data_IF_510090759552
#
_entry.id   IF_510090759552
#
_cell.length_a   1.000
_cell.length_b   1.000
_cell.length_c   1.000
_cell.angle_alpha   90.00
_cell.angle_beta   90.00
_cell.angle_gamma   90.00
#
_symmetry.space_group_name_H-M   'P 1'
#
loop_
_entity.id
_entity.type
_entity.pdbx_description
1 polymer ?
#
# COMPACT_ATOMS: atom_id res chain seq x y z
N UNK A 1 55.16 -30.94 -8.56
CA UNK A 1 54.94 -29.79 -8.31
C UNK A 1 54.17 -29.41 -6.75
N UNK A 2 54.26 -28.60 -5.91
CA UNK A 2 53.63 -28.49 -4.93
C UNK A 2 52.09 -28.07 -5.15
N UNK A 3 51.24 -28.73 -4.23
CA UNK A 3 49.52 -28.18 -3.45
C UNK A 3 49.46 -27.41 -2.59
N UNK A 4 49.74 -26.02 -2.95
CA UNK A 4 49.06 -25.33 -1.53
C UNK A 4 47.51 -24.77 -1.40
N UNK A 5 47.60 -25.24 -0.55
CA UNK A 5 46.55 -25.20 0.52
C UNK A 5 46.30 -24.00 0.90
N UNK A 6 45.24 -23.00 0.76
CA UNK A 6 44.36 -21.63 1.08
C UNK A 6 44.08 -22.16 3.08
N UNK A 7 44.41 -20.98 3.96
CA UNK A 7 43.93 -21.41 4.93
C UNK A 7 42.25 -21.53 5.45
N UNK A 8 41.50 -22.08 6.13
CA UNK A 8 40.33 -21.88 7.17
C UNK A 8 39.75 -20.39 7.46
N UNK A 9 39.20 -19.68 7.04
CA UNK A 9 38.77 -18.72 7.75
C UNK A 9 37.32 -19.37 9.03
N UNK A 10 38.13 -19.16 9.93
CA UNK A 10 36.88 -19.70 11.58
C UNK A 10 36.70 -18.04 11.85
N UNK A 11 34.92 -18.34 11.37
CA UNK A 11 34.80 -17.07 12.12
C UNK A 11 33.97 -16.89 13.48
N UNK A 12 34.45 -15.93 14.43
CA UNK A 12 34.43 -15.99 15.68
C UNK A 12 33.17 -15.82 15.90
N UNK A 13 32.19 -16.15 16.57
CA UNK A 13 30.80 -16.15 17.15
C UNK A 13 31.11 -15.40 18.79
N UNK A 14 30.67 -14.13 18.37
CA UNK A 14 30.43 -13.36 20.19
C UNK A 14 29.15 -13.88 20.71
N UNK A 15 29.67 -14.79 21.65
CA UNK A 15 28.27 -15.79 22.66
C UNK A 15 28.34 -14.20 23.69
N UNK A 16 27.01 -13.13 23.77
CA UNK A 16 26.90 -12.44 25.04
C UNK A 16 25.23 -12.50 25.00
N UNK A 17 24.71 -13.14 26.47
CA UNK A 17 23.82 -13.61 26.88
C UNK A 17 23.09 -11.88 27.30
N UNK A 18 22.19 -12.06 27.30
CA UNK A 18 21.36 -10.68 27.67
C UNK A 18 21.16 -10.13 28.85
N UNK A 19 21.40 -10.80 29.90
CA UNK A 19 21.02 -10.72 31.52
C UNK A 19 21.72 -10.50 32.55
N UNK A 20 22.47 -9.35 31.97
CA UNK A 20 23.56 -8.92 33.16
C UNK A 20 23.32 -7.40 33.28
N UNK A 21 22.66 -6.24 33.24
CA UNK A 21 22.59 -5.18 33.86
C UNK A 21 22.77 -4.95 35.36
N UNK A 22 24.16 -4.28 35.39
CA UNK A 22 24.59 -3.76 36.91
C UNK A 22 23.52 -2.88 37.03
N UNK A 23 23.40 -2.67 38.46
CA UNK A 23 22.88 -1.79 39.23
C UNK A 23 23.75 -1.33 40.99
N UNK A 24 24.38 -0.08 41.35
CA UNK A 24 25.35 0.12 42.04
C UNK A 24 24.70 0.39 43.07
N UNK A 25 24.46 -0.13 44.37
CA UNK A 25 24.36 0.32 45.76
C UNK A 25 24.42 1.24 46.55
N UNK A 26 23.26 2.13 46.83
CA UNK A 26 23.27 3.43 47.61
C UNK A 26 23.54 3.16 48.85
N UNK A 27 24.02 3.16 49.96
CA UNK A 27 24.39 3.25 51.38
C UNK A 27 23.55 4.45 51.61
N UNK A 28 23.40 4.24 52.69
CA UNK A 28 22.58 5.18 53.36
C UNK A 28 21.97 4.29 55.14
N UNK A 29 22.87 5.46 55.85
CA UNK A 29 23.11 4.92 57.35
C UNK A 29 21.64 5.23 58.68
N UNK A 30 21.31 4.26 59.12
CA UNK A 30 20.90 4.26 60.50
C UNK A 30 20.70 5.78 61.23
N UNK A 31 20.10 6.55 61.80
CA UNK A 31 19.89 6.86 62.81
C UNK A 31 18.80 6.64 64.18
N UNK A 32 19.14 6.10 65.31
CA UNK A 32 18.40 5.87 66.20
C UNK A 32 18.26 7.48 66.85
N UNK A 33 17.11 7.64 67.36
CA UNK A 33 16.63 8.40 68.94
C UNK A 33 15.64 7.94 69.48
N UNK A 34 15.93 7.58 70.67
CA UNK A 34 14.58 6.87 71.73
C UNK A 34 14.60 7.91 72.59
N UNK A 35 12.77 8.53 72.50
CA UNK A 35 12.23 8.58 74.01
C UNK A 35 11.55 8.53 74.13
N UNK A 36 10.44 8.59 75.56
CA UNK A 36 9.66 7.31 75.90
C UNK A 36 8.67 8.68 76.31
N UNK A 37 7.35 8.71 76.55
CA UNK A 37 6.38 8.97 77.21
C UNK A 37 5.33 8.04 76.56
N UNK A 38 4.38 7.52 77.99
CA UNK A 38 3.12 7.29 78.36
C UNK A 38 1.26 8.27 77.84
N UNK A 39 0.38 7.63 77.42
CA UNK A 39 -0.42 6.20 77.47
C UNK A 39 -1.69 6.46 76.79
N UNK A 40 -2.19 5.16 76.35
CA UNK A 40 -3.73 4.89 76.39
C UNK A 40 -3.95 4.45 74.73
N UNK A 41 -4.53 3.20 74.96
CA UNK A 41 -5.18 2.80 74.14
C UNK A 41 -6.35 2.49 74.43
N UNK A 42 -7.20 2.87 73.38
CA UNK A 42 -8.77 2.70 72.99
C UNK A 42 -9.19 1.92 71.89
N UNK A 43 -9.57 0.80 72.44
CA UNK A 43 -9.74 0.14 70.65
C UNK A 43 -11.20 0.72 69.91
N UNK A 44 -11.30 0.78 68.23
CA UNK A 44 -12.63 0.70 68.07
C UNK A 44 -12.50 -0.14 66.63
N UNK A 45 -13.15 -1.01 66.87
CA UNK A 45 -12.84 -1.91 65.47
C UNK A 45 -13.00 -1.17 64.02
N UNK A 46 -11.72 -1.36 63.42
CA UNK A 46 -11.53 -1.47 61.85
C UNK A 46 -12.47 -2.57 61.60
N UNK A 47 -13.96 -2.74 60.86
CA UNK A 47 -14.31 -3.16 60.06
C UNK A 47 -13.54 -3.79 58.56
N UNK A 48 -12.64 -4.57 58.42
CA UNK A 48 -12.07 -5.27 57.77
C UNK A 48 -12.67 -5.47 56.41
N UNK A 49 -12.81 -4.70 55.37
CA UNK A 49 -12.98 -4.76 54.72
C UNK A 49 -12.04 -5.73 53.60
N UNK A 50 -12.46 -6.93 52.77
CA UNK A 50 -10.67 -7.46 52.89
C UNK A 50 -10.12 -6.76 51.11
N UNK A 51 -9.34 -6.60 51.16
CA UNK A 51 -8.50 -5.74 49.97
C UNK A 51 -8.94 -6.68 49.14
N UNK A 52 -9.70 -6.76 48.27
CA UNK A 52 -9.70 -7.18 46.76
C UNK A 52 -8.36 -6.64 46.23
N UNK A 53 -8.15 -7.90 45.70
CA UNK A 53 -6.95 -7.72 45.44
C UNK A 53 -7.11 -7.42 43.83
N UNK A 54 -6.80 -6.47 43.98
CA UNK A 54 -6.52 -5.55 42.24
C UNK A 54 -5.54 -6.34 41.62
N UNK A 55 -5.95 -7.66 41.00
CA UNK A 55 -4.99 -8.39 40.08
C UNK A 55 -5.35 -7.12 38.92
N UNK A 56 -3.80 -6.37 39.30
CA UNK A 56 -3.15 -5.57 38.20
C UNK A 56 -2.43 -6.61 37.55
N UNK A 57 -3.40 -7.16 36.41
CA UNK A 57 -3.07 -7.78 35.43
C UNK A 57 -2.80 -6.67 34.53
N UNK A 58 -1.27 -6.36 34.75
CA UNK A 58 -0.88 -5.09 33.83
C UNK A 58 -1.00 -5.73 32.70
N UNK A 59 -1.92 -5.21 31.64
CA UNK A 59 -2.00 -6.73 30.31
C UNK A 59 -0.47 -6.30 29.59
N UNK A 60 -0.13 -7.16 29.53
CA UNK A 60 1.37 -7.08 29.19
C UNK A 60 1.01 -6.60 27.40
N UNK A 61 1.64 -5.12 27.44
CA UNK A 61 1.28 -4.28 26.11
C UNK A 61 2.16 -5.25 24.70
N UNK A 62 1.69 -6.10 24.24
CA UNK A 62 2.42 -6.28 22.89
C UNK A 62 2.13 -5.45 21.27
N UNK A 63 3.18 -5.78 20.56
CA UNK A 63 3.03 -4.91 19.23
C UNK A 63 1.66 -4.97 18.67
N UNK A 64 0.96 -6.23 18.53
CA UNK A 64 -0.11 -6.70 18.14
C UNK A 64 -1.37 -5.84 18.55
N UNK A 65 -2.06 -5.25 20.01
CA UNK A 65 -2.55 -4.64 20.60
C UNK A 65 -2.75 -3.17 19.75
N UNK A 66 -1.78 -2.87 19.13
CA UNK A 66 -1.76 -1.43 18.30
C UNK A 66 -2.43 -1.72 16.94
N UNK A 67 -2.69 -2.92 16.51
CA UNK A 67 -2.75 -3.39 15.08
C UNK A 67 -4.59 -3.08 15.20
N UNK A 68 -5.01 -2.61 13.60
CA UNK A 68 -6.78 -2.67 14.00
C UNK A 68 -6.83 -3.79 14.15
N UNK A 69 -8.15 -3.95 14.21
CA UNK A 69 -8.94 -5.21 14.44
C UNK A 69 -9.23 -6.29 13.25
N UNK A 70 -9.83 -5.64 12.04
CA UNK A 70 -10.03 -5.98 11.30
C UNK A 70 -8.83 -5.98 10.20
N UNK A 71 -7.71 -5.87 10.11
CA UNK A 71 -6.59 -6.39 9.56
C UNK A 71 -5.41 -7.36 9.83
N UNK A 72 -6.20 -7.80 11.52
CA UNK A 72 -5.43 -9.30 12.28
C UNK A 72 -6.47 -10.65 11.35
N UNK A 73 -7.82 -9.94 10.67
CA UNK A 73 -8.09 -11.13 9.54
C UNK A 73 -7.89 -11.14 8.13
N UNK A 74 -6.74 -10.30 7.14
CA UNK A 74 -6.48 -10.67 6.24
C UNK A 74 -5.51 -11.56 6.33
N UNK A 75 -5.04 -12.09 5.43
CA UNK A 75 -4.51 -12.89 4.95
C UNK A 75 -3.21 -12.49 4.03
N UNK A 76 -2.23 -12.63 4.63
CA UNK A 76 -0.48 -12.60 4.18
C UNK A 76 -0.78 -12.33 2.49
N UNK A 77 -0.29 -10.99 2.16
CA UNK A 77 -0.57 -10.45 0.78
C UNK A 77 0.56 -11.69 0.52
N UNK A 78 0.58 -12.57 -0.91
CA UNK A 78 1.16 -13.28 -1.67
C UNK A 78 2.59 -12.38 -3.06
N UNK A 79 3.59 -12.00 -2.70
CA UNK A 79 4.24 -11.06 -3.77
C UNK A 79 4.07 -12.23 -4.73
N UNK A 80 4.75 -11.74 -5.89
CA UNK A 80 5.66 -12.74 -6.93
C UNK A 80 6.56 -13.09 -6.59
N UNK A 81 7.41 -14.20 -7.10
CA UNK A 81 9.13 -14.51 -6.36
C UNK A 81 10.19 -13.62 -7.44
N UNK A 82 10.82 -13.06 -6.38
CA UNK A 82 12.19 -12.19 -7.16
C UNK A 82 12.58 -13.48 -8.24
N UNK A 83 13.27 -12.92 -8.99
CA UNK A 83 14.07 -13.27 -9.99
C UNK A 83 15.53 -14.52 -9.55
N UNK A 84 16.08 -13.76 -8.34
CA UNK A 84 16.76 -14.35 -7.67
C UNK A 84 16.61 -15.76 -7.17
N UNK A 85 15.22 -15.12 -6.26
CA UNK A 85 14.74 -16.45 -5.60
C UNK A 85 14.25 -17.50 -6.39
N UNK A 86 13.65 -17.41 -7.71
CA UNK A 86 13.34 -18.39 -8.45
C UNK A 86 14.55 -18.91 -9.16
N UNK A 87 15.52 -18.37 -9.51
CA UNK A 87 16.59 -18.78 -10.40
C UNK A 87 17.31 -20.02 -9.03
N UNK A 88 17.74 -19.69 -7.71
CA UNK A 88 18.07 -20.30 -7.12
C UNK A 88 17.14 -21.52 -6.55
N UNK A 89 15.89 -21.46 -6.70
CA UNK A 89 14.68 -22.82 -6.67
C UNK A 89 14.84 -23.46 -7.53
N UNK A 90 15.26 -23.24 -9.27
CA UNK A 90 14.99 -23.73 -10.60
C UNK A 90 16.60 -24.18 -10.75
N UNK A 91 17.72 -23.90 -10.12
CA UNK A 91 18.84 -24.37 -9.88
C UNK A 91 19.54 -23.91 -11.73
N UNK A 92 18.68 -22.67 -12.26
CA UNK A 92 19.12 -22.49 -13.46
C UNK A 92 19.59 -20.84 -13.34
N UNK A 93 20.31 -20.52 -14.20
CA UNK A 93 21.17 -19.30 -14.26
C UNK A 93 19.78 -17.93 -14.50
N UNK A 94 19.86 -16.56 -13.97
CA UNK A 94 18.91 -16.00 -14.49
C UNK A 94 18.75 -15.68 -15.52
N UNK A 95 20.02 -15.60 -16.37
CA UNK A 95 19.61 -15.02 -17.91
C UNK A 95 18.70 -16.44 -18.89
N UNK A 96 18.66 -17.55 -17.98
CA UNK A 96 18.11 -18.76 -18.63
C UNK A 96 16.29 -18.78 -18.35
N UNK A 97 15.92 -17.75 -17.68
CA UNK A 97 14.49 -17.59 -17.18
C UNK A 97 14.00 -16.86 -17.91
N UNK A 98 12.51 -17.02 -18.66
CA UNK A 98 11.79 -16.28 -19.16
C UNK A 98 10.55 -16.01 -18.49
N UNK A 99 10.37 -15.03 -17.58
CA UNK A 99 8.93 -14.37 -16.76
C UNK A 99 8.24 -13.86 -17.86
N UNK A 100 6.88 -14.47 -17.60
CA UNK A 100 5.60 -13.55 -18.34
C UNK A 100 4.13 -14.17 -17.58
N UNK A 101 4.81 -13.41 -16.02
CA UNK A 101 3.65 -13.83 -14.92
C UNK A 101 3.20 -12.30 -14.43
N UNK A 102 3.49 -11.94 -14.80
CA UNK A 102 3.67 -10.24 -14.03
C UNK A 102 3.11 -9.08 -15.17
N UNK A 103 3.30 -9.15 -16.17
CA UNK A 103 3.04 -8.55 -17.31
C UNK A 103 4.28 -7.18 -16.93
N UNK A 104 4.95 -7.49 -17.32
CA UNK A 104 6.82 -6.94 -17.20
C UNK A 104 7.31 -6.77 -19.06
N UNK A 105 7.45 -5.15 -18.86
CA UNK A 105 7.62 -5.32 -20.30
C UNK A 105 9.43 -6.10 -20.09
N UNK A 106 9.11 -7.20 -21.30
CA UNK A 106 10.36 -8.18 -21.16
C UNK A 106 11.43 -7.57 -22.37
N UNK A 107 11.08 -5.81 -23.01
CA UNK A 107 12.26 -5.31 -23.71
C UNK A 107 12.99 -4.16 -22.60
N UNK A 108 12.59 -3.84 -21.65
CA UNK A 108 13.66 -3.27 -20.42
C UNK A 108 13.14 -1.85 -21.24
N UNK A 109 13.26 -0.68 -20.25
CA UNK A 109 13.06 0.78 -20.74
C UNK A 109 13.85 1.16 -21.85
N UNK A 110 13.73 2.15 -21.90
CA UNK A 110 14.35 2.83 -23.34
C UNK A 110 15.21 3.45 -23.07
N UNK A 111 16.56 3.75 -23.85
CA UNK A 111 17.63 3.71 -23.68
C UNK A 111 18.77 4.73 -22.54
N UNK A 112 17.69 5.72 -23.46
CA UNK A 112 17.42 7.10 -22.78
C UNK A 112 17.33 7.47 -21.26
N UNK A 113 16.31 6.54 -20.32
CA UNK A 113 16.13 6.25 -18.95
C UNK A 113 17.43 5.84 -18.53
N UNK A 114 17.99 4.87 -19.01
CA UNK A 114 19.06 3.78 -18.52
C UNK A 114 20.70 5.22 -18.38
N UNK A 115 20.52 5.92 -19.64
CA UNK A 115 21.31 7.06 -19.53
C UNK A 115 21.55 7.73 -18.40
N UNK A 116 19.80 8.70 -18.40
CA UNK A 116 19.45 9.70 -17.29
C UNK A 116 19.80 9.10 -16.12
N UNK A 117 19.61 7.76 -15.57
CA UNK A 117 19.80 7.04 -14.04
C UNK A 117 20.80 6.66 -14.16
N UNK A 118 22.10 6.47 -15.31
CA UNK A 118 22.99 6.66 -14.89
C UNK A 118 24.45 7.85 -14.70
N UNK A 119 23.67 8.95 -14.74
CA UNK A 119 23.80 10.12 -14.87
C UNK A 119 23.57 10.86 -13.98
N UNK A 120 22.51 10.18 -13.31
CA UNK A 120 21.91 11.15 -11.78
C UNK A 120 22.77 11.78 -10.82
N UNK A 121 22.81 13.47 -11.11
CA UNK A 121 23.40 14.23 -10.19
C UNK A 121 22.78 14.04 -8.78
N UNK A 122 23.69 13.91 -7.81
CA UNK A 122 23.18 13.89 -5.92
C UNK A 122 21.96 12.67 -5.59
N UNK A 123 21.93 11.93 -5.96
CA UNK A 123 20.87 10.94 -5.44
C UNK A 123 20.70 10.86 -3.84
N UNK A 124 21.27 11.32 -3.28
CA UNK A 124 20.93 11.15 -1.67
C UNK A 124 20.62 12.07 -1.21
N UNK A 125 19.81 13.13 -2.47
CA UNK A 125 19.15 14.77 -2.01
C UNK A 125 17.84 14.53 -2.04
N UNK A 126 16.88 14.25 -1.30
CA UNK A 126 15.65 14.68 -1.46
C UNK A 126 15.28 15.02 -2.94
N UNK A 127 14.37 14.36 -3.62
CA UNK A 127 13.57 15.12 -4.55
C UNK A 127 12.84 16.04 -4.54
N UNK A 128 12.52 16.70 -5.85
CA UNK A 128 11.59 17.96 -5.85
C UNK A 128 10.01 17.10 -5.00
N UNK A 129 9.49 17.73 -3.79
CA UNK A 129 8.05 17.03 -3.37
C UNK A 129 6.86 17.28 -3.93
N UNK A 130 7.17 18.58 -4.68
CA UNK A 130 5.73 18.97 -5.38
C UNK A 130 5.57 18.54 -6.74
N UNK A 131 6.86 17.83 -7.08
CA UNK A 131 7.28 16.65 -8.41
C UNK A 131 7.32 17.66 -9.62
N UNK A 132 7.67 18.97 -9.72
CA UNK A 132 7.30 20.00 -10.52
C UNK A 132 7.41 19.48 -12.43
N UNK A 133 9.15 19.36 -12.00
CA UNK A 133 9.57 19.28 -13.66
C UNK A 133 8.99 17.73 -14.68
N UNK A 134 8.15 17.40 -13.76
CA UNK A 134 7.80 15.59 -14.50
C UNK A 134 6.46 15.84 -14.81
N UNK A 135 5.46 17.13 -13.37
CA UNK A 135 4.47 17.32 -13.66
C UNK A 135 3.83 18.26 -14.50
N UNK A 136 5.13 19.47 -15.18
CA UNK A 136 5.22 20.07 -16.58
C UNK A 136 5.39 18.85 -17.87
N UNK A 137 6.44 17.98 -17.26
CA UNK A 137 6.24 17.19 -18.73
C UNK A 137 5.09 16.51 -19.07
N UNK A 138 4.40 16.11 -18.07
CA UNK A 138 3.32 15.43 -17.86
C UNK A 138 1.80 15.88 -18.22
N UNK A 139 1.72 17.56 -17.82
CA UNK A 139 0.99 17.97 -18.30
C UNK A 139 0.93 18.44 -20.18
N UNK A 140 2.51 18.12 -20.54
CA UNK A 140 2.35 18.98 -21.95
C UNK A 140 1.97 17.42 -22.95
N UNK A 141 2.93 16.26 -21.90
CA UNK A 141 2.40 14.81 -22.74
C UNK A 141 0.70 14.78 -23.41
N UNK A 142 0.20 14.96 -22.29
CA UNK A 142 -1.50 14.92 -21.93
C UNK A 142 -2.17 15.64 -22.37
N UNK A 143 -1.71 16.68 -22.72
CA UNK A 143 -2.56 18.14 -23.11
C UNK A 143 -3.26 18.78 -22.32
N UNK A 144 -3.23 18.29 -20.63
CA UNK A 144 -3.84 18.43 -19.27
C UNK A 144 -2.52 19.76 -18.64
N UNK A 145 -3.15 20.81 -17.31
CA UNK A 145 -2.42 21.96 -17.12
C UNK A 145 -2.14 20.49 -15.71
N UNK A 146 -0.82 21.03 -15.40
CA UNK A 146 -0.18 20.53 -14.41
C UNK A 146 -0.97 19.73 -12.87
N UNK A 147 -1.82 21.18 -12.68
CA UNK A 147 -2.61 21.07 -11.66
C UNK A 147 -3.76 19.94 -11.34
N UNK A 148 -4.23 19.39 -12.77
CA UNK A 148 -4.70 18.16 -12.92
C UNK A 148 -3.97 16.83 -12.59
N UNK A 149 -2.42 17.07 -12.79
CA UNK A 149 -1.47 15.78 -12.15
C UNK A 149 -1.38 15.35 -10.73
N UNK A 150 -1.47 14.38 -10.18
CA UNK A 150 -0.88 14.21 -9.36
C UNK A 150 0.43 12.91 -9.31
N UNK A 151 1.64 12.73 -8.90
CA UNK A 151 2.47 12.37 -9.60
C UNK A 151 2.37 10.92 -8.09
N UNK A 152 2.41 9.50 -8.25
CA UNK A 152 2.67 8.74 -6.92
C UNK A 152 3.86 7.74 -7.47
N UNK A 153 4.20 6.89 -6.42
CA UNK A 153 4.73 5.73 -6.48
C UNK A 153 4.92 4.32 -7.10
N UNK A 154 3.47 4.32 -7.85
CA UNK A 154 2.64 3.41 -8.49
C UNK A 154 1.49 3.81 -8.18
N UNK A 155 0.24 2.70 -8.85
CA UNK A 155 -0.68 2.98 -9.55
C UNK A 155 -1.60 2.16 -8.13
N UNK A 156 -0.63 1.41 -7.37
CA UNK A 156 -1.94 0.45 -6.31
C UNK A 156 -0.92 1.68 -5.20
N UNK A 157 -0.08 2.69 -4.84
CA UNK A 157 -0.71 3.69 -3.92
C UNK A 157 -1.20 4.65 -4.30
N UNK A 158 -1.35 5.48 -5.33
CA UNK A 158 -2.51 5.94 -5.52
C UNK A 158 -3.95 5.67 -5.88
N UNK A 159 -4.09 3.71 -5.46
CA UNK A 159 -5.26 3.35 -5.12
C UNK A 159 -5.53 3.15 -4.23
N UNK A 160 -4.67 2.93 -2.81
CA UNK A 160 -4.45 3.13 -1.22
C UNK A 160 -4.92 4.68 -1.23
N UNK A 161 -4.28 5.79 -1.43
CA UNK A 161 -4.38 7.11 -1.00
C UNK A 161 -5.70 7.17 -1.70
N UNK A 162 -6.39 7.07 -2.83
CA UNK A 162 -7.71 7.50 -3.31
C UNK A 162 -8.61 6.99 -2.08
N UNK A 163 -8.38 5.24 -1.78
CA UNK A 163 -9.23 4.75 -0.24
C UNK A 163 -9.14 5.16 0.62
N UNK A 164 -8.22 6.07 1.22
CA UNK A 164 -7.95 6.90 2.30
C UNK A 164 -8.35 8.09 2.23
N UNK A 165 -8.57 9.15 1.41
CA UNK A 165 -8.73 10.25 1.27
C UNK A 165 -10.36 10.19 1.19
N UNK A 166 -10.73 9.07 0.73
CA UNK A 166 -13.04 9.06 0.50
C UNK A 166 -13.55 7.71 0.87
N UNK A 167 -12.91 7.21 1.70
CA UNK A 167 -13.21 5.85 2.75
C UNK A 167 -13.43 6.05 3.88
N UNK A 168 -14.06 6.02 4.81
CA UNK A 168 -14.49 5.75 6.48
C UNK A 168 -14.36 4.02 6.62
N UNK A 169 -13.91 3.33 7.65
CA UNK A 169 -14.01 2.17 7.99
C UNK A 169 -15.24 1.60 7.79
N UNK A 170 -15.74 1.20 6.91
CA UNK A 170 -17.24 0.84 6.74
C UNK A 170 -17.92 0.83 5.68
N UNK A 171 -17.45 1.91 4.94
CA UNK A 171 -17.99 2.77 3.58
C UNK A 171 -17.62 1.43 2.28
N UNK A 172 -18.71 1.49 1.21
CA UNK A 172 -18.52 0.73 0.18
C UNK A 172 -17.89 1.38 -0.69
N UNK A 173 -17.26 0.11 -1.53
CA UNK A 173 -16.67 0.59 -3.17
C UNK A 173 -17.27 -0.88 -3.71
N UNK A 174 -17.51 -0.50 -5.33
CA UNK A 174 -17.57 -1.41 -5.65
C UNK A 174 -16.43 -1.82 -7.38
N UNK A 175 -16.68 -3.30 -7.21
CA UNK A 175 -15.25 -3.90 -7.76
C UNK A 175 -16.15 -4.64 -8.62
N UNK A 176 -15.21 -5.26 -10.42
CA UNK A 176 -15.58 -6.11 -11.12
C UNK A 176 -15.32 -6.74 -11.75
N UNK A 177 -15.36 -7.69 -10.92
CA UNK A 177 -14.68 -9.11 -11.12
C UNK A 177 -14.97 -9.98 -12.45
N UNK A 178 -14.46 -10.61 -13.28
CA UNK A 178 -12.93 -10.96 -12.90
C UNK A 178 -12.23 -9.39 -13.15
N UNK A 179 -11.42 -8.90 -12.24
CA UNK A 179 -10.66 -7.39 -12.33
C UNK A 179 -9.16 -7.74 -11.61
N UNK A 180 -8.78 -6.82 -11.77
CA UNK A 180 -7.14 -6.14 -11.16
C UNK A 180 -7.24 -6.18 -9.43
N UNK A 181 -6.97 -7.52 -8.76
CA UNK A 181 -7.55 -7.64 -6.96
C UNK A 181 -6.84 -7.26 -6.28
N UNK A 182 -6.27 -5.56 -6.54
CA UNK A 182 -5.43 -4.72 -5.47
C UNK A 182 -6.62 -3.94 -5.08
N UNK A 183 -7.56 -4.22 -5.96
CA UNK A 183 -9.05 -3.16 -5.56
C UNK A 183 -9.62 -3.55 -4.07
N UNK A 184 -10.09 -4.97 -4.06
CA UNK A 184 -10.52 -5.58 -3.19
C UNK A 184 -9.48 -5.90 -1.58
N UNK A 185 -8.16 -5.76 -2.42
CA UNK A 185 -7.09 -6.05 -0.85
C UNK A 185 -7.05 -4.64 -0.50
N UNK A 186 -6.59 -3.64 -0.85
CA UNK A 186 -6.97 -1.97 -0.68
C UNK A 186 -8.19 -1.96 0.58
N UNK A 187 -9.14 -1.86 -0.49
CA UNK A 187 -10.62 -1.60 0.65
C UNK A 187 -10.50 -2.49 1.75
N UNK A 188 -9.68 -3.75 1.94
CA UNK A 188 -9.79 -4.75 2.80
C UNK A 188 -9.12 -3.99 3.87
N UNK A 189 -7.96 -3.47 3.25
CA UNK A 189 -6.94 -3.10 4.14
C UNK A 189 -7.24 -1.24 5.40
N UNK A 190 -7.80 -0.81 3.90
CA UNK A 190 -8.37 0.47 4.42
C UNK A 190 -9.91 0.61 5.40
N UNK A 191 -10.44 -1.08 5.64
CA UNK A 191 -11.38 -1.19 6.22
C UNK A 191 -13.04 -1.36 5.86
N UNK A 192 -12.74 -0.98 4.61
CA UNK A 192 -14.09 -0.97 3.20
C UNK A 192 -14.50 -2.50 2.95
N UNK A 193 -15.84 -2.21 2.50
CA UNK A 193 -16.71 -3.59 2.42
C UNK A 193 -16.89 -3.55 0.59
N UNK A 194 -16.35 -4.64 -0.04
CA UNK A 194 -16.75 -4.53 -1.13
C UNK A 194 -17.66 -5.24 -2.00
N UNK A 195 -18.76 -4.30 -2.67
CA UNK A 195 -19.86 -5.03 -3.23
C UNK A 195 -19.44 -5.34 -4.48
N UNK A 196 -19.06 -6.64 -4.83
CA UNK A 196 -18.80 -7.54 -6.13
C UNK A 196 -20.11 -7.33 -6.76
N UNK A 197 -19.84 -7.29 -8.16
CA UNK A 197 -20.99 -6.78 -9.35
C UNK A 197 -20.15 -7.72 -10.43
N UNK A 198 -20.05 -9.26 -10.76
CA UNK A 198 -19.51 -9.90 -11.76
C UNK A 198 -19.94 -8.97 -13.28
N UNK A 199 -18.53 -8.85 -14.19
CA UNK A 199 -18.61 -8.91 -15.00
C UNK A 199 -19.25 -10.06 -16.24
N UNK A 200 -19.84 -9.54 -17.38
CA UNK A 200 -20.91 -10.68 -17.97
C UNK A 200 -20.06 -11.70 -18.57
N UNK A 201 -20.49 -13.00 -19.40
CA UNK A 201 -19.62 -13.82 -19.45
C UNK A 201 -18.77 -13.55 -20.91
N UNK A 202 -19.08 -12.70 -21.35
CA UNK A 202 -17.90 -11.82 -22.88
C UNK A 202 -17.16 -10.57 -22.18
N UNK A 203 -17.08 -11.01 -20.81
CA UNK A 203 -16.30 -9.75 -19.69
C UNK A 203 -16.41 -8.63 -19.83
N UNK A 204 -17.45 -8.12 -20.37
CA UNK A 204 -18.64 -6.74 -20.14
C UNK A 204 -18.77 -6.08 -19.31
N UNK A 205 -18.74 -4.65 -18.69
CA UNK A 205 -19.54 -4.57 -17.25
C UNK A 205 -21.03 -4.70 -17.54
N UNK A 206 -21.46 -5.43 -16.38
CA UNK A 206 -22.81 -5.26 -16.11
C UNK A 206 -23.25 -3.80 -15.71
N UNK A 207 -23.68 -2.69 -16.52
CA UNK A 207 -23.86 -1.55 -16.34
C UNK A 207 -25.33 -1.63 -15.17
N UNK A 208 -26.39 -2.80 -15.79
CA UNK A 208 -27.52 -2.48 -14.73
C UNK A 208 -27.74 -2.93 -13.37
N UNK A 209 -26.53 -4.27 -13.12
CA UNK A 209 -26.49 -4.53 -12.24
C UNK A 209 -25.23 -3.76 -11.01
N UNK A 210 -24.74 -2.82 -11.96
CA UNK A 210 -23.71 -1.60 -11.32
C UNK A 210 -24.78 -0.57 -10.68
N UNK A 211 -25.51 0.30 -11.59
CA UNK A 211 -26.78 0.99 -11.32
C UNK A 211 -27.50 0.50 -10.21
N UNK A 212 -28.41 -0.45 -10.30
CA UNK A 212 -28.87 -1.65 -8.77
C UNK A 212 -27.91 -1.37 -7.64
N UNK A 213 -26.64 -1.72 -7.78
CA UNK A 213 -25.87 -2.15 -6.68
C UNK A 213 -25.60 -0.44 -6.02
N UNK A 214 -25.35 0.05 -6.88
CA UNK A 214 -25.03 1.87 -6.27
C UNK A 214 -26.46 2.59 -5.45
N UNK A 215 -27.68 2.24 -6.01
CA UNK A 215 -28.92 2.95 -5.54
C UNK A 215 -29.26 2.40 -4.12
N UNK A 216 -29.37 0.81 -4.43
CA UNK A 216 -29.18 -0.09 -2.64
C UNK A 216 -28.25 0.15 -1.66
N UNK A 217 -27.08 -0.02 -2.08
CA UNK A 217 -26.01 -0.17 -1.21
C UNK A 217 -25.16 1.30 -1.07
N UNK A 218 -25.63 2.01 -2.21
CA UNK A 218 -24.68 3.69 -1.86
C UNK A 218 -23.29 3.88 -1.11
N UNK A 219 -22.22 2.67 -2.51
CA UNK A 219 -21.15 2.46 -2.70
C UNK A 219 -20.23 4.27 -2.49
N UNK A 220 -19.64 4.53 -2.13
CA UNK A 220 -18.67 5.65 -2.32
C UNK A 220 -17.67 5.86 -3.80
N UNK A 221 -17.42 4.68 -4.19
CA UNK A 221 -16.47 4.66 -5.48
C UNK A 221 -16.67 3.44 -6.03
N UNK A 222 -16.40 3.39 -6.95
CA UNK A 222 -16.14 2.34 -7.99
C UNK A 222 -14.90 2.22 -8.78
N UNK A 223 -14.11 1.00 -8.69
CA UNK A 223 -12.88 0.58 -9.47
C UNK A 223 -13.44 0.12 -10.62
N UNK A 224 -12.83 0.72 -11.98
CA UNK A 224 -12.92 0.03 -12.91
C UNK A 224 -11.46 -0.03 -14.07
N UNK A 225 -10.61 -1.09 -14.29
CA UNK A 225 -9.65 -1.04 -15.21
C UNK A 225 -10.41 -1.32 -17.12
N UNK A 226 -9.44 -0.92 -17.78
CA UNK A 226 -9.76 -0.79 -19.65
C UNK A 226 -8.57 -0.21 -19.66
N UNK A 227 -7.81 -0.51 -20.57
CA UNK A 227 -7.84 -2.25 -21.05
C UNK A 227 -8.36 -3.26 -19.73
N UNK A 228 -8.82 -3.91 -19.65
CA UNK A 228 -8.89 -4.90 -18.38
C UNK A 228 -7.77 -5.91 -17.38
N UNK A 229 -7.28 -5.90 -16.60
CA UNK A 229 -6.84 -7.04 -16.25
C UNK A 229 -7.33 -8.32 -15.57
N UNK A 230 -7.69 -9.40 -15.74
CA UNK A 230 -7.08 -10.10 -16.99
C UNK A 230 -7.16 -9.95 -18.26
N UNK A 231 -8.53 -10.22 -18.39
CA UNK A 231 -8.84 -10.25 -19.91
C UNK A 231 -8.75 -9.33 -20.67
N UNK A 232 -8.40 -8.17 -20.85
CA UNK A 232 -7.96 -7.62 -21.67
C UNK A 232 -9.10 -6.62 -22.01
N UNK A 233 -10.32 -6.53 -21.97
CA UNK A 233 -11.77 -5.90 -22.63
C UNK A 233 -11.45 -4.60 -22.28
N UNK A 234 -11.93 -3.85 -23.19
CA UNK A 234 -12.00 -2.14 -22.92
C UNK A 234 -13.46 -1.52 -22.62
N UNK A 235 -13.67 -1.14 -22.07
CA UNK A 235 -15.26 -0.43 -21.63
C UNK A 235 -15.40 0.36 -22.68
N UNK A 236 -16.36 0.41 -22.97
CA UNK A 236 -17.44 1.30 -24.41
C UNK A 236 -17.58 2.96 -23.49
N UNK A 237 -17.48 4.07 -24.15
CA UNK A 237 -17.33 4.98 -23.89
C UNK A 237 -18.86 5.50 -23.47
N UNK A 238 -20.33 4.88 -24.11
CA UNK A 238 -21.33 4.86 -23.50
C UNK A 238 -21.59 4.22 -21.98
N UNK A 239 -20.97 3.11 -21.73
CA UNK A 239 -21.28 2.24 -20.99
C UNK A 239 -20.65 3.06 -19.50
N UNK A 240 -19.35 3.67 -19.54
CA UNK A 240 -18.04 4.39 -18.88
C UNK A 240 -19.78 5.84 -18.80
N UNK A 241 -19.75 6.41 -19.65
CA UNK A 241 -20.62 7.44 -19.67
C UNK A 241 -22.10 7.19 -18.51
N UNK A 242 -22.30 6.46 -18.60
CA UNK A 242 -23.87 5.80 -17.76
C UNK A 242 -23.23 5.79 -15.86
N UNK A 243 -22.07 5.24 -16.24
CA UNK A 243 -21.59 4.54 -14.80
C UNK A 243 -21.23 6.34 -14.43
N UNK A 244 -20.72 7.16 -15.03
CA UNK A 244 -20.10 8.69 -14.61
C UNK A 244 -21.58 9.37 -14.02
N UNK A 245 -22.57 8.88 -14.68
CA UNK A 245 -23.95 9.88 -14.13
C UNK A 245 -24.45 9.07 -12.79
N UNK A 246 -23.45 8.34 -12.07
CA UNK A 246 -23.83 7.79 -10.47
C UNK A 246 -23.04 8.78 -9.78
N UNK A 247 -23.95 8.89 -8.53
CA UNK A 247 -23.25 9.47 -6.89
C UNK A 247 -22.39 8.76 -6.60
N UNK A 248 -21.20 8.99 -7.14
CA UNK A 248 -19.86 7.88 -6.81
C UNK A 248 -19.04 8.80 -7.59
N UNK A 249 -17.42 8.35 -6.57
CA UNK A 249 -16.06 8.41 -7.48
C UNK A 249 -15.83 7.83 -8.59
N UNK A 250 -15.89 7.52 -9.75
CA UNK A 250 -15.59 6.45 -10.46
C UNK A 250 -13.93 6.61 -10.71
N UNK A 251 -13.05 5.50 -10.51
CA UNK A 251 -11.65 5.56 -10.39
C UNK A 251 -11.15 4.83 -11.97
N UNK A 252 -10.93 5.03 -12.87
CA UNK A 252 -10.81 4.41 -14.61
C UNK A 252 -9.02 4.56 -14.55
N UNK A 253 -9.10 3.29 -14.09
CA UNK A 253 -7.44 2.34 -14.07
C UNK A 253 -7.42 2.27 -15.80
N UNK A 254 -6.03 2.96 -16.55
CA UNK A 254 -5.91 3.45 -17.37
C UNK A 254 -4.34 2.46 -17.62
N UNK A 255 -4.11 1.51 -16.81
CA UNK A 255 -2.51 1.04 -16.75
C UNK A 255 -1.46 0.51 -17.94
N UNK A 256 -2.73 -0.16 -18.87
CA UNK A 256 -2.74 -0.69 -19.79
C UNK A 256 -3.03 0.13 -21.57
N UNK A 257 -3.41 1.38 -21.50
CA UNK A 257 -4.05 1.88 -22.41
C UNK A 257 -3.32 2.16 -23.52
N UNK A 258 -1.87 2.36 -23.56
CA UNK A 258 -1.01 2.43 -24.89
C UNK A 258 -0.89 1.07 -25.01
N UNK A 259 -1.13 0.15 -24.83
CA UNK A 259 -1.58 -1.07 -25.56
C UNK A 259 -2.83 -1.45 -26.39
N UNK A 260 -3.50 -0.40 -26.47
CA UNK A 260 -5.21 -0.50 -26.82
C UNK A 260 -5.35 0.23 -27.99
N UNK A 261 -4.64 1.08 -28.17
CA UNK A 261 -4.49 2.14 -29.66
C UNK A 261 -5.62 3.14 -29.40
N UNK A 262 -6.29 3.17 -28.57
CA UNK A 262 -7.42 4.13 -27.84
C UNK A 262 -6.79 5.23 -27.39
N UNK A 263 -7.46 6.44 -27.43
CA UNK A 263 -6.99 7.51 -26.87
C UNK A 263 -7.91 7.22 -25.44
N UNK A 264 -6.79 7.93 -24.11
CA UNK A 264 -6.99 7.98 -23.21
C UNK A 264 -7.73 9.13 -22.59
N UNK A 265 -8.74 8.79 -21.78
CA UNK A 265 -9.89 9.42 -20.82
C UNK A 265 -9.36 10.53 -19.99
N UNK A 266 -8.00 10.47 -19.75
CA UNK A 266 -7.92 11.72 -19.21
C UNK A 266 -8.08 13.00 -18.98
N UNK A 267 -8.67 13.11 -19.94
CA UNK A 267 -9.27 14.88 -20.90
C UNK A 267 -10.61 14.67 -20.05
N UNK A 268 -11.55 13.63 -20.02
CA UNK A 268 -12.62 13.90 -19.12
C UNK A 268 -12.66 14.26 -18.18
N UNK A 269 -11.81 14.27 -16.87
CA UNK A 269 -11.48 14.42 -15.59
C UNK A 269 -12.09 16.29 -15.83
N UNK A 270 -11.36 16.91 -17.12
CA UNK A 270 -12.10 18.20 -16.95
C UNK A 270 -14.29 18.57 -17.18
N UNK A 271 -14.83 17.83 -17.97
CA UNK A 271 -16.08 17.51 -18.02
C UNK A 271 -16.85 16.57 -17.11
N UNK A 272 -16.26 15.70 -16.42
CA UNK A 272 -16.58 14.67 -15.09
C UNK A 272 -15.88 15.50 -13.57
N UNK A 273 -16.87 15.67 -12.63
CA UNK A 273 -15.97 16.00 -11.33
C UNK A 273 -15.54 14.63 -10.40
N UNK A 274 -16.66 13.63 -10.81
CA UNK A 274 -16.30 12.33 -10.31
C UNK A 274 -15.21 10.87 -10.90
N UNK A 275 -14.78 11.71 -12.07
CA UNK A 275 -13.62 10.42 -12.69
C UNK A 275 -11.98 11.21 -12.36
N UNK A 276 -11.50 9.90 -12.03
CA UNK A 276 -10.05 9.89 -11.45
C UNK A 276 -9.65 9.28 -12.99
N UNK A 277 -8.88 9.62 -13.52
CA UNK A 277 -7.89 8.44 -14.06
C UNK A 277 -6.76 8.43 -13.44
N UNK A 278 -6.48 6.71 -13.78
CA UNK A 278 -4.93 6.00 -13.09
C UNK A 278 -4.27 5.68 -14.66
N UNK A 279 -2.72 6.46 -14.88
CA UNK A 279 -2.03 5.24 -15.75
C UNK A 279 -0.91 5.10 -15.24
N UNK A 280 0.47 4.57 -15.69
CA UNK A 280 1.73 4.10 -15.31
C UNK A 280 2.81 4.06 -16.30
N UNK A 281 3.97 4.14 -15.36
CA UNK A 281 5.39 4.23 -16.10
C UNK A 281 5.69 2.25 -15.65
N UNK A 282 5.24 1.85 -15.27
CA UNK A 282 5.56 0.42 -15.20
C UNK A 282 5.30 -0.57 -16.20
N UNK A 283 4.09 -0.49 -16.53
CA UNK A 283 4.02 -1.31 -18.19
C UNK A 283 4.74 -0.95 -19.19
N UNK A 284 4.38 0.33 -20.15
CA UNK A 284 4.98 0.08 -21.52
C UNK A 284 6.35 0.89 -20.99
N UNK A 285 6.47 1.93 -20.33
CA UNK A 285 7.89 2.34 -20.25
C UNK A 285 8.46 1.18 -19.50
N UNK A 286 8.57 0.24 -18.86
CA UNK A 286 9.24 -0.65 -18.44
C UNK A 286 9.79 -0.36 -17.18
N UNK A 287 9.55 0.37 -16.09
CA UNK A 287 9.83 1.00 -15.23
C UNK A 287 9.15 0.96 -13.71
N UNK A 288 10.05 -0.06 -13.06
CA UNK A 288 9.47 -0.68 -12.25
C UNK A 288 9.87 -0.98 -10.41
N UNK A 289 11.29 -0.77 -10.76
CA UNK A 289 11.97 -0.69 -9.78
C UNK A 289 12.77 0.56 -9.04
N UNK A 290 11.99 1.57 -9.80
CA UNK A 290 12.16 3.20 -8.94
C UNK A 290 11.03 3.32 -8.16
N UNK A 291 10.60 3.88 -7.52
CA UNK A 291 9.62 5.01 -6.73
C UNK A 291 8.95 5.58 -7.49
N UNK A 292 9.20 5.85 -8.83
CA UNK A 292 8.16 6.01 -10.12
C UNK A 292 8.08 5.12 -10.68
N UNK A 293 6.90 4.08 -10.36
CA UNK A 293 5.60 3.76 -10.89
C UNK A 293 4.92 4.66 -11.59
N UNK A 294 5.13 5.68 -11.99
CA UNK A 294 4.53 6.82 -12.00
C UNK A 294 3.47 6.98 -12.30
N UNK A 295 1.80 7.19 -11.47
CA UNK A 295 0.51 7.20 -11.99
C UNK A 295 0.36 8.48 -11.86
N UNK A 296 -0.59 8.83 -13.13
CA UNK A 296 -1.15 10.46 -13.26
C UNK A 296 -2.53 10.01 -12.61
N UNK A 297 -3.28 10.68 -11.18
CA UNK A 297 -4.07 10.39 -10.93
C UNK A 297 -4.59 11.99 -11.51
N UNK A 298 -5.67 12.04 -11.98
CA UNK A 298 -6.11 13.31 -12.95
C UNK A 298 -7.75 13.37 -12.17
N UNK A 299 -7.63 14.73 -11.27
CA UNK A 299 -8.57 14.70 -10.56
C UNK A 299 -8.56 16.30 -10.49
N UNK A 300 -10.63 17.11 -10.31
CA UNK A 300 -10.72 17.85 -9.98
C UNK A 300 -10.44 19.28 -8.75
N UNK A 301 -10.60 18.09 -7.84
CA UNK A 301 -10.28 18.91 -6.32
C UNK A 301 -8.81 18.91 -5.66
N UNK A 302 -8.31 18.81 -6.15
CA UNK A 302 -6.52 19.07 -5.48
C UNK A 302 -6.24 20.76 -5.07
N UNK A 303 -7.07 21.59 -5.41
CA UNK A 303 -6.94 23.40 -4.85
C UNK A 303 -7.76 23.03 -3.52
#
# INVERSE_FOLDING_TARGET
MGVSKLPSFSLITPKTNPDQVFVPSNTSSVFQLKNHRRTRSVAMAASTIPAENVNEDKQRVTGESFIRSHLKKLSPYQPILPFEVLSARLGRKPEDIVKLDANENPYGPPPEVMEALGSLKFPYIYPDPETRRLREALAKDSGLEADYILAGCGADELIDLIMRCTLDPGDKIVDCPPTFTMYEFDASVNGAQVIKVPRKPDFSLNVELICDAVRQEKPKCIFLTSPNNPDGSIINDEDLLKILELPLLVVLDEAYIEFSGLESKMKWVKEHENLIVLRTFSKRAGIYWWFLALCTMVWPFLM
#
